data_IF_679162222474
#
_entry.id   IF_679162222474
#
_cell.length_a   1.000
_cell.length_b   1.000
_cell.length_c   1.000
_cell.angle_alpha   90.00
_cell.angle_beta   90.00
_cell.angle_gamma   90.00
#
_symmetry.space_group_name_H-M   'P 1'
#
loop_
_entity.id
_entity.type
_entity.pdbx_description
1 polymer ?
#
# COMPACT_ATOMS: atom_id res chain seq x y z
N UNK A 1 -2.54 10.61 -29.73
CA UNK A 1 -3.89 9.35 -29.63
C UNK A 1 -4.94 10.29 -30.01
N UNK A 2 -5.65 9.13 -30.80
CA UNK A 2 -7.02 9.67 -31.14
C UNK A 2 -7.87 9.30 -29.91
N UNK A 3 -9.03 10.77 -29.82
CA UNK A 3 -9.89 11.08 -28.21
C UNK A 3 -11.09 9.43 -28.18
N UNK A 4 -11.32 9.01 -28.76
CA UNK A 4 -11.73 7.53 -28.66
C UNK A 4 -10.69 6.39 -27.82
N UNK A 5 -9.62 6.66 -28.37
CA UNK A 5 -8.74 5.84 -27.52
C UNK A 5 -8.70 6.03 -26.41
N UNK A 6 -8.13 7.44 -25.97
CA UNK A 6 -8.52 8.32 -24.43
C UNK A 6 -9.48 7.53 -23.72
N UNK A 7 -10.44 7.87 -24.00
CA UNK A 7 -12.01 7.58 -23.59
C UNK A 7 -12.26 5.71 -23.42
N UNK A 8 -11.70 5.25 -23.92
CA UNK A 8 -11.81 3.51 -23.86
C UNK A 8 -10.63 3.31 -22.57
N UNK A 9 -9.49 3.91 -22.48
CA UNK A 9 -8.65 3.84 -21.78
C UNK A 9 -8.71 4.05 -20.35
N UNK A 10 -9.65 5.25 -20.15
CA UNK A 10 -10.26 5.79 -19.05
C UNK A 10 -11.00 5.02 -18.74
N UNK A 11 -12.23 4.33 -19.43
CA UNK A 11 -13.30 3.24 -18.88
C UNK A 11 -12.12 2.12 -18.09
N UNK A 12 -11.46 1.36 -18.92
CA UNK A 12 -10.59 0.69 -18.57
C UNK A 12 -9.75 0.89 -17.05
N UNK A 13 -9.22 2.19 -17.20
CA UNK A 13 -8.58 2.25 -15.81
C UNK A 13 -9.64 2.03 -14.53
N UNK A 14 -10.87 3.06 -15.07
CA UNK A 14 -12.19 3.08 -13.86
C UNK A 14 -12.51 1.59 -13.14
N UNK A 15 -12.85 0.90 -14.61
CA UNK A 15 -12.91 -0.76 -13.87
C UNK A 15 -11.89 -0.77 -13.32
N UNK A 16 -10.62 -1.11 -13.20
CA UNK A 16 -9.46 -1.67 -12.85
C UNK A 16 -9.60 -1.15 -11.52
N UNK A 17 -9.52 0.38 -11.38
CA UNK A 17 -9.87 0.94 -10.10
C UNK A 17 -10.83 0.49 -9.36
N UNK A 18 -11.99 0.35 -9.81
CA UNK A 18 -13.58 -0.30 -9.07
C UNK A 18 -13.28 -1.66 -7.96
N UNK A 19 -12.17 -2.18 -8.81
CA UNK A 19 -11.85 -3.81 -8.91
C UNK A 19 -10.67 -3.89 -7.73
N UNK A 20 -9.90 -2.65 -7.66
CA UNK A 20 -8.35 -2.89 -7.06
C UNK A 20 -8.63 -2.37 -5.78
N UNK A 21 -9.29 -0.96 -5.38
CA UNK A 21 -9.11 -0.03 -5.06
C UNK A 21 -9.82 -0.34 -3.50
N UNK A 22 -11.10 -0.90 -3.75
CA UNK A 22 -11.70 -1.71 -2.17
C UNK A 22 -11.16 -2.88 -1.58
N UNK A 23 -9.82 -3.50 -2.03
CA UNK A 23 -9.11 -4.88 -1.67
C UNK A 23 -7.77 -4.04 -1.02
N UNK A 24 -7.38 -2.93 -1.73
CA UNK A 24 -6.05 -2.42 -1.01
C UNK A 24 -7.07 -1.43 0.05
N UNK A 25 -7.80 -1.22 0.38
CA UNK A 25 -8.47 -0.20 1.14
C UNK A 25 -8.67 -1.02 2.56
N UNK A 26 -9.20 -2.43 2.31
CA UNK A 26 -9.80 -3.21 3.28
C UNK A 26 -8.21 -3.70 3.95
N UNK A 27 -7.18 -3.68 3.77
CA UNK A 27 -6.30 -4.39 3.97
C UNK A 27 -5.53 -2.78 5.56
N UNK A 28 -6.12 -1.91 4.88
CA UNK A 28 -5.66 -0.57 6.45
C UNK A 28 -6.81 -0.90 7.42
N UNK A 29 -5.99 -1.03 8.33
CA UNK A 29 -6.12 -0.76 9.52
C UNK A 29 -7.32 0.39 10.44
N UNK A 30 -8.30 -0.07 11.05
CA UNK A 30 -9.56 0.85 11.47
C UNK A 30 -8.98 2.13 12.19
N UNK A 31 -8.11 1.96 13.21
CA UNK A 31 -7.66 2.87 13.57
C UNK A 31 -6.49 3.90 12.25
N UNK A 32 -5.66 3.49 11.96
CA UNK A 32 -5.12 4.29 10.57
C UNK A 32 -6.22 5.41 10.26
N UNK A 33 -7.29 5.19 9.47
CA UNK A 33 -8.16 5.61 9.17
C UNK A 33 -8.04 7.08 9.20
N UNK A 34 -8.35 7.29 10.72
CA UNK A 34 -8.61 8.99 11.54
C UNK A 34 -7.68 9.40 11.80
N UNK A 35 -6.24 8.83 11.90
CA UNK A 35 -4.94 9.38 12.30
C UNK A 35 -4.87 10.27 11.08
N UNK A 36 -4.11 11.58 12.10
CA UNK A 36 -3.78 12.53 11.18
C UNK A 36 -2.29 12.77 11.51
N UNK A 37 -1.24 13.05 10.36
CA UNK A 37 0.21 12.93 10.40
C UNK A 37 0.73 14.75 11.08
N UNK A 38 -0.61 15.92 11.06
CA UNK A 38 -0.45 17.08 11.51
C UNK A 38 -1.76 17.88 11.35
N UNK A 39 -2.03 18.89 12.29
CA UNK A 39 -3.30 19.74 12.03
C UNK A 39 -3.84 19.92 10.81
N UNK A 40 -2.65 20.66 10.22
CA UNK A 40 -2.83 20.71 8.94
C UNK A 40 -3.18 19.86 7.84
N UNK A 41 -2.87 18.35 8.11
CA UNK A 41 -2.72 17.28 7.00
C UNK A 41 -4.19 16.66 7.35
N UNK A 42 -4.92 16.19 5.93
CA UNK A 42 -5.99 15.57 5.65
C UNK A 42 -5.52 13.91 6.46
N UNK A 43 -6.64 13.54 6.92
CA UNK A 43 -6.47 12.44 7.52
C UNK A 43 -6.43 10.84 6.33
N UNK A 44 -6.03 9.55 6.40
CA UNK A 44 -6.60 8.63 5.01
C UNK A 44 -8.01 9.14 4.81
N UNK A 45 -9.23 9.10 6.04
CA UNK A 45 -10.65 9.23 5.66
C UNK A 45 -11.19 10.15 5.23
N UNK A 46 -10.55 11.19 5.48
CA UNK A 46 -10.64 12.89 4.97
C UNK A 46 -10.10 13.04 3.15
N UNK A 47 -8.78 12.41 3.00
CA UNK A 47 -8.79 11.78 2.02
C UNK A 47 -9.52 10.98 0.42
N UNK A 48 -10.01 9.83 1.40
CA UNK A 48 -11.24 9.37 0.68
C UNK A 48 -12.49 9.83 0.15
N UNK A 49 -13.26 10.77 1.36
CA UNK A 49 -13.94 11.77 1.95
C UNK A 49 -13.69 13.07 0.20
N UNK A 50 -12.57 13.39 0.21
CA UNK A 50 -12.03 14.10 -0.96
C UNK A 50 -12.70 13.34 -2.26
N UNK A 51 -11.90 12.70 -2.28
CA UNK A 51 -12.36 11.35 -3.87
C UNK A 51 -13.89 11.61 -3.84
N UNK A 52 -14.79 11.46 -3.13
CA UNK A 52 -15.97 11.21 -2.90
C UNK A 52 -16.60 12.61 -3.50
N UNK A 53 -15.95 13.95 -2.84
CA UNK A 53 -16.48 15.23 -2.95
C UNK A 53 -16.06 15.80 -4.39
N UNK A 54 -14.81 14.44 -4.97
CA UNK A 54 -14.85 15.05 -6.60
C UNK A 54 -15.38 14.31 -7.34
N UNK A 55 -15.70 13.30 -7.15
CA UNK A 55 -16.82 11.91 -7.81
C UNK A 55 -18.20 13.03 -7.95
N UNK A 56 -18.80 13.48 -6.87
CA UNK A 56 -19.90 13.88 -7.05
C UNK A 56 -20.07 15.18 -7.98
N UNK A 57 -18.66 16.08 -8.04
CA UNK A 57 -18.94 17.45 -8.90
C UNK A 57 -18.46 16.83 -10.24
N UNK A 58 -17.77 15.92 -10.17
CA UNK A 58 -17.69 15.75 -12.25
C UNK A 58 -18.86 14.39 -11.94
N UNK A 59 -19.45 14.05 -11.34
CA UNK A 59 -20.77 13.47 -11.85
C UNK A 59 -21.59 14.39 -12.27
N UNK A 60 -21.32 15.64 -11.77
CA UNK A 60 -22.70 16.64 -12.53
C UNK A 60 -21.65 17.16 -13.98
N UNK A 61 -20.77 17.09 -14.05
CA UNK A 61 -19.74 17.64 -15.03
C UNK A 61 -20.57 16.67 -16.33
N UNK A 62 -20.16 15.75 -15.89
CA UNK A 62 -20.69 14.41 -16.43
C UNK A 62 -22.09 14.09 -17.17
N UNK A 63 -22.81 14.75 -16.51
CA UNK A 63 -24.44 14.95 -16.85
C UNK A 63 -24.27 16.22 -17.62
N UNK A 64 -24.43 17.06 -17.24
CA UNK A 64 -24.78 18.56 -17.45
C UNK A 64 -24.16 18.85 -18.80
N UNK A 65 -23.12 18.86 -19.09
CA UNK A 65 -22.74 18.77 -20.47
C UNK A 65 -23.14 18.33 -21.82
N UNK A 66 -23.71 17.04 -21.91
CA UNK A 66 -24.75 16.69 -22.47
C UNK A 66 -25.85 17.22 -22.88
N UNK A 67 -26.10 18.40 -22.43
CA UNK A 67 -27.06 19.38 -22.91
C UNK A 67 -26.96 20.70 -22.60
N UNK A 68 -26.01 20.89 -21.65
CA UNK A 68 -25.66 22.60 -21.37
C UNK A 68 -24.53 22.65 -22.55
N UNK A 69 -24.38 23.86 -23.14
CA UNK A 69 -23.60 24.22 -24.06
C UNK A 69 -21.99 24.02 -23.12
N UNK A 70 -22.06 25.15 -21.75
CA UNK A 70 -20.62 25.29 -21.07
C UNK A 70 -20.95 25.26 -19.80
N UNK A 71 -21.25 24.08 -18.89
CA UNK A 71 -21.54 24.09 -17.47
C UNK A 71 -20.49 24.38 -16.75
N UNK A 72 -20.90 25.60 -15.89
CA UNK A 72 -19.44 25.66 -15.24
C UNK A 72 -19.95 25.36 -13.69
N UNK A 73 -18.96 24.46 -12.54
CA UNK A 73 -18.97 23.45 -11.70
C UNK A 73 -17.96 23.48 -11.10
N UNK A 74 -17.13 24.39 -9.86
CA UNK A 74 -16.00 24.13 -9.47
C UNK A 74 -16.68 24.07 -7.63
N UNK A 75 -15.88 23.87 -7.00
CA UNK A 75 -15.78 23.80 -5.57
C UNK A 75 -14.60 24.14 -4.50
N UNK A 76 -14.95 24.45 -3.17
CA UNK A 76 -13.83 24.61 -2.80
C UNK A 76 -13.72 23.41 -1.55
N UNK A 77 -12.56 22.46 -2.07
CA UNK A 77 -12.11 21.04 -1.83
C UNK A 77 -12.02 21.19 0.09
N UNK A 78 -11.44 22.35 0.47
CA UNK A 78 -11.05 22.23 2.19
C UNK A 78 -12.34 22.64 2.50
N UNK A 79 -12.84 23.24 2.52
CA UNK A 79 -14.51 23.55 3.05
C UNK A 79 -15.43 22.70 2.93
N UNK A 80 -15.40 21.50 1.50
CA UNK A 80 -16.53 20.41 1.54
C UNK A 80 -16.22 19.61 2.23
N UNK A 81 -14.80 18.97 2.22
CA UNK A 81 -14.49 18.03 3.05
C UNK A 81 -14.51 18.26 4.82
N UNK A 82 -14.07 19.82 4.87
CA UNK A 82 -14.61 20.19 6.49
C UNK A 82 -16.29 19.97 6.57
N UNK A 83 -16.88 20.35 5.88
CA UNK A 83 -18.54 20.72 6.13
C UNK A 83 -18.89 19.47 6.24
N UNK A 84 -18.36 18.07 5.05
CA UNK A 84 -18.68 16.86 5.60
C UNK A 84 -18.33 16.09 6.45
N UNK A 85 -17.77 16.56 7.14
CA UNK A 85 -17.13 15.66 9.10
C UNK A 85 -17.23 14.13 8.55
N UNK A 86 -16.47 14.23 7.16
CA UNK A 86 -16.22 12.36 7.05
C UNK A 86 -15.41 11.67 7.92
N UNK A 87 -14.80 12.32 8.97
CA UNK A 87 -14.49 11.54 10.48
C UNK A 87 -15.72 10.85 11.27
N UNK A 88 -16.38 11.25 11.23
CA UNK A 88 -17.62 11.05 11.73
C UNK A 88 -18.39 9.61 11.69
N UNK A 89 -17.77 9.19 10.06
CA UNK A 89 -18.88 8.20 9.24
C UNK A 89 -17.70 7.11 9.79
N UNK A 90 -18.68 5.80 9.93
CA UNK A 90 -18.31 4.41 9.88
C UNK A 90 -17.41 4.40 8.69
N UNK A 91 -15.77 3.83 8.57
CA UNK A 91 -15.56 3.76 7.45
C UNK A 91 -15.94 3.05 5.93
N UNK A 92 -17.08 1.93 6.59
CA UNK A 92 -17.49 0.98 5.52
C UNK A 92 -18.55 1.32 4.91
N UNK A 93 -18.96 2.79 5.68
CA UNK A 93 -19.95 3.47 4.49
C UNK A 93 -19.16 4.55 3.52
N UNK A 94 -17.80 5.05 4.05
CA UNK A 94 -17.11 6.08 3.02
C UNK A 94 -16.67 4.84 2.45
N UNK A 95 -15.97 3.92 1.84
CA UNK A 95 -15.42 3.41 0.99
C UNK A 95 -17.20 2.71 0.33
N UNK A 96 -17.84 2.55 0.84
CA UNK A 96 -18.95 1.98 -0.37
C UNK A 96 -19.69 3.25 -0.98
N UNK A 97 -19.84 4.04 -0.30
CA UNK A 97 -20.54 5.36 -1.21
C UNK A 97 -19.34 5.93 -2.14
N UNK A 98 -18.09 5.50 -2.07
CA UNK A 98 -17.37 5.90 -3.10
C UNK A 98 -17.28 5.16 -4.14
N UNK A 99 -17.15 4.10 -3.81
CA UNK A 99 -17.58 2.96 -4.91
C UNK A 99 -18.87 2.98 -5.95
N UNK A 100 -19.92 3.26 -5.15
CA UNK A 100 -21.32 3.58 -5.58
C UNK A 100 -21.42 4.92 -6.90
N UNK A 101 -20.54 5.96 -6.00
CA UNK A 101 -20.41 6.97 -6.91
C UNK A 101 -19.46 6.61 -8.36
N UNK A 102 -18.79 6.17 -8.45
CA UNK A 102 -17.60 5.55 -9.37
C UNK A 102 -17.85 4.62 -10.02
N UNK A 103 -19.02 3.55 -9.63
CA UNK A 103 -20.22 3.17 -10.75
C UNK A 103 -20.88 3.39 -11.38
N UNK A 104 -21.79 4.83 -11.23
CA UNK A 104 -22.78 5.96 -11.81
C UNK A 104 -21.55 6.52 -12.77
N UNK A 105 -20.55 6.77 -12.29
CA UNK A 105 -19.46 7.74 -13.24
C UNK A 105 -19.52 6.78 -14.11
N UNK A 106 -18.61 5.63 -14.14
CA UNK A 106 -18.44 4.88 -15.06
C UNK A 106 -19.58 4.22 -15.89
N UNK A 107 -20.67 4.01 -15.74
CA UNK A 107 -22.02 3.65 -16.33
C UNK A 107 -22.40 5.02 -17.25
N UNK A 108 -21.69 6.25 -17.08
CA UNK A 108 -22.34 7.88 -17.59
C UNK A 108 -21.48 7.81 -18.98
N UNK A 109 -19.88 7.18 -18.15
CA UNK A 109 -19.15 7.14 -19.54
C UNK A 109 -19.09 6.12 -19.91
N UNK A 110 -19.42 4.69 -20.02
CA UNK A 110 -19.90 4.26 -21.18
C UNK A 110 -21.16 3.96 -22.37
N UNK A 111 -22.17 5.20 -21.64
CA UNK A 111 -23.49 5.66 -22.39
C UNK A 111 -23.02 6.65 -22.82
N UNK A 112 -22.13 7.55 -22.95
CA UNK A 112 -22.40 8.83 -23.18
C UNK A 112 -22.04 9.07 -24.86
N UNK A 113 -22.69 10.20 -24.43
CA UNK A 113 -23.13 10.60 -26.08
C UNK A 113 -21.93 10.79 -27.50
N UNK A 114 -21.87 9.92 -28.53
CA UNK A 114 -20.36 9.90 -29.59
C UNK A 114 -20.54 11.53 -29.80
N UNK A 115 -21.54 12.27 -30.33
CA UNK A 115 -21.67 13.82 -30.94
C UNK A 115 -21.34 14.65 -29.87
N UNK A 116 -21.18 14.47 -28.36
CA UNK A 116 -20.82 14.75 -26.97
C UNK A 116 -19.62 14.96 -26.45
N UNK A 117 -18.68 14.77 -27.22
CA UNK A 117 -17.46 13.99 -26.76
C UNK A 117 -16.17 15.21 -26.75
N UNK A 118 -16.57 15.97 -27.67
CA UNK A 118 -15.90 17.78 -27.68
C UNK A 118 -16.87 18.59 -27.28
N UNK A 119 -18.20 18.08 -26.49
CA UNK A 119 -18.12 19.61 -26.01
C UNK A 119 -17.49 19.82 -24.26
N UNK A 120 -17.41 21.50 -24.05
CA UNK A 120 -16.59 22.23 -22.91
C UNK A 120 -17.22 22.77 -22.04
N UNK A 121 -16.55 22.07 -20.66
CA UNK A 121 -16.92 22.35 -19.41
C UNK A 121 -16.08 23.44 -19.28
N UNK A 122 -16.20 23.96 -17.98
CA UNK A 122 -15.64 24.97 -17.26
C UNK A 122 -15.46 24.55 -15.92
N UNK A 123 -14.60 24.57 -15.22
CA UNK A 123 -14.16 23.70 -13.94
C UNK A 123 -13.58 24.81 -13.18
N UNK A 124 -12.97 26.11 -13.95
CA UNK A 124 -11.87 26.74 -12.77
C UNK A 124 -12.91 27.52 -11.89
N UNK A 125 -12.05 27.95 -10.55
CA UNK A 125 -12.29 29.12 -9.61
C UNK A 125 -12.49 30.25 -9.87
N UNK A 126 -12.00 30.88 -10.77
CA UNK A 126 -12.12 32.29 -11.50
C UNK A 126 -11.20 32.53 -12.74
N UNK A 127 -11.63 32.07 -13.69
CA UNK A 127 -11.15 32.07 -15.15
C UNK A 127 -11.99 31.13 -16.25
N UNK A 128 -12.02 31.54 -17.28
CA UNK A 128 -12.94 31.10 -18.57
C UNK A 128 -11.98 29.68 -19.01
N UNK A 129 -11.11 28.84 -17.83
CA UNK A 129 -10.63 27.72 -18.66
C UNK A 129 -11.61 26.55 -18.76
N UNK A 130 -11.81 26.00 -19.81
CA UNK A 130 -12.32 24.88 -21.15
C UNK A 130 -11.77 23.82 -21.52
N UNK A 131 -12.38 22.57 -20.49
CA UNK A 131 -11.96 21.31 -20.84
C UNK A 131 -12.85 20.89 -21.56
N UNK A 132 -12.63 19.90 -22.44
CA UNK A 132 -13.17 18.31 -22.84
C UNK A 132 -13.91 17.70 -22.13
N UNK A 133 -14.85 16.68 -22.32
CA UNK A 133 -15.24 15.69 -22.09
C UNK A 133 -13.82 14.68 -21.40
N UNK A 134 -13.21 14.16 -22.73
CA UNK A 134 -11.67 13.72 -22.82
C UNK A 134 -11.26 13.89 -21.58
N UNK A 135 -10.43 15.12 -21.83
CA UNK A 135 -9.63 15.64 -20.43
C UNK A 135 -10.25 15.63 -18.98
N UNK A 136 -11.29 15.56 -18.96
CA UNK A 136 -12.01 15.47 -17.41
C UNK A 136 -11.73 14.37 -17.10
N UNK A 137 -12.10 13.34 -18.15
CA UNK A 137 -12.14 12.03 -17.62
C UNK A 137 -10.62 11.55 -17.44
N UNK A 138 -9.35 12.20 -18.27
CA UNK A 138 -8.01 11.57 -17.91
C UNK A 138 -7.75 12.53 -16.62
N UNK A 139 -7.73 13.25 -16.18
CA UNK A 139 -7.73 14.49 -14.83
C UNK A 139 -8.44 13.44 -13.48
N UNK A 140 -9.41 13.09 -14.01
CA UNK A 140 -10.51 12.41 -12.96
C UNK A 140 -9.43 10.79 -12.22
N UNK A 141 -8.37 10.42 -13.05
CA UNK A 141 -7.68 9.26 -13.15
C UNK A 141 -6.93 9.37 -12.89
N UNK A 142 -6.18 10.62 -13.00
CA UNK A 142 -5.10 11.31 -12.82
C UNK A 142 -4.96 11.79 -11.09
N UNK A 143 -5.94 12.49 -10.99
CA UNK A 143 -6.62 13.05 -9.70
C UNK A 143 -6.77 11.55 -8.30
N UNK A 144 -7.84 10.63 -9.02
CA UNK A 144 -7.90 9.35 -8.29
C UNK A 144 -6.07 8.41 -8.01
N UNK A 145 -5.92 8.32 -8.91
CA UNK A 145 -3.97 7.90 -8.41
C UNK A 145 -3.19 8.50 -7.56
N UNK A 146 -3.52 9.80 -7.21
CA UNK A 146 -2.44 11.02 -6.78
C UNK A 146 -2.96 10.96 -5.22
N UNK A 147 -4.04 10.82 -5.10
CA UNK A 147 -4.48 10.53 -3.42
C UNK A 147 -4.89 9.23 -3.10
N UNK A 148 -5.11 8.27 -4.16
CA UNK A 148 -4.34 6.58 -3.93
C UNK A 148 -3.44 6.65 -3.25
N UNK A 149 -1.95 6.82 -3.26
CA UNK A 149 -1.30 6.70 -2.92
C UNK A 149 -1.18 7.36 -1.42
N UNK A 150 -1.83 8.69 -1.24
CA UNK A 150 -1.94 9.02 0.30
C UNK A 150 -2.90 8.13 0.93
N UNK A 151 -3.53 7.42 1.06
CA UNK A 151 -4.51 6.15 1.42
C UNK A 151 -3.57 4.80 1.68
N UNK A 152 -3.58 4.34 0.67
CA UNK A 152 -2.77 3.12 0.14
C UNK A 152 -1.21 3.13 0.42
N UNK A 153 -0.62 3.97 1.23
CA UNK A 153 0.77 4.18 1.21
C UNK A 153 1.55 2.88 1.45
N UNK A 154 2.48 2.15 0.78
CA UNK A 154 3.09 1.02 0.96
C UNK A 154 3.74 1.00 2.17
N UNK A 155 3.46 0.17 2.82
CA UNK A 155 4.53 -0.28 4.23
C UNK A 155 5.20 -1.14 3.81
N UNK A 156 6.72 -0.57 4.07
CA UNK A 156 8.04 -1.36 4.33
C UNK A 156 8.23 -1.95 5.42
N UNK A 157 7.65 -3.43 5.75
CA UNK A 157 7.98 -4.04 6.74
C UNK A 157 8.80 -5.16 6.93
N UNK A 158 9.94 -4.75 8.27
CA UNK A 158 11.07 -5.90 8.68
C UNK A 158 10.20 -6.84 8.74
N UNK A 159 10.07 -8.23 8.74
CA UNK A 159 9.72 -9.20 9.56
C UNK A 159 11.07 -10.22 9.75
N UNK A 160 11.56 -10.21 10.96
CA UNK A 160 12.26 -11.21 11.61
C UNK A 160 12.11 -12.26 12.89
N UNK A 161 11.99 -13.65 12.98
CA UNK A 161 12.34 -14.10 14.56
C UNK A 161 13.61 -13.93 15.29
N UNK A 162 13.88 -13.59 16.43
CA UNK A 162 15.03 -13.07 16.80
C UNK A 162 15.24 -13.77 18.44
N UNK A 163 16.81 -14.10 18.85
CA UNK A 163 16.61 -14.50 20.02
C UNK A 163 16.35 -13.73 21.03
N UNK A 164 16.99 -13.53 22.23
CA UNK A 164 16.88 -12.56 23.38
C UNK A 164 18.38 -11.94 23.29
N UNK A 165 19.16 -12.09 22.35
CA UNK A 165 20.28 -11.21 22.24
C UNK A 165 20.27 -10.74 20.38
N UNK A 166 19.21 -10.57 20.35
CA UNK A 166 18.74 -10.42 18.70
C UNK A 166 19.30 -11.81 17.74
N UNK A 167 19.81 -12.81 18.34
CA UNK A 167 20.28 -14.31 17.54
C UNK A 167 19.40 -14.35 16.11
N UNK A 168 19.75 -14.71 14.64
CA UNK A 168 18.74 -15.02 13.80
C UNK A 168 19.30 -16.43 13.16
N UNK A 169 20.23 -16.93 12.88
CA UNK A 169 20.98 -17.82 12.14
C UNK A 169 22.20 -18.19 12.45
N UNK A 170 22.45 -20.10 12.30
CA UNK A 170 23.85 -20.39 12.44
C UNK A 170 24.42 -21.26 11.30
N UNK A 171 25.07 -21.08 10.62
CA UNK A 171 25.57 -21.90 9.18
C UNK A 171 24.33 -22.05 8.46
N UNK A 172 23.84 -20.67 7.91
CA UNK A 172 22.82 -20.57 7.09
C UNK A 172 21.44 -21.24 7.89
N UNK A 173 21.41 -22.00 8.64
CA UNK A 173 19.71 -22.08 9.23
C UNK A 173 19.81 -20.98 10.11
N UNK A 174 18.55 -21.40 10.40
CA UNK A 174 17.39 -21.39 11.52
C UNK A 174 17.51 -21.44 12.98
N UNK A 175 18.23 -21.29 13.94
CA UNK A 175 18.73 -21.75 15.25
C UNK A 175 17.50 -22.59 15.92
N UNK A 176 16.26 -22.37 15.73
CA UNK A 176 15.46 -22.72 16.20
C UNK A 176 14.30 -23.61 15.34
N UNK A 177 13.36 -24.55 15.88
CA UNK A 177 12.16 -24.78 15.14
C UNK A 177 11.10 -23.99 15.83
N UNK A 178 10.03 -23.07 15.87
CA UNK A 178 8.73 -22.50 15.78
C UNK A 178 7.94 -22.55 14.83
N UNK A 179 6.99 -23.62 15.29
CA UNK A 179 5.91 -23.82 14.10
C UNK A 179 4.84 -22.79 14.03
N UNK A 180 4.48 -21.57 15.51
CA UNK A 180 3.37 -20.75 15.67
C UNK A 180 4.08 -19.91 14.61
N UNK A 181 5.60 -19.40 14.56
CA UNK A 181 5.99 -18.50 13.40
C UNK A 181 6.36 -18.76 12.33
N UNK A 182 6.49 -19.70 12.02
CA UNK A 182 6.32 -20.16 10.55
C UNK A 182 4.70 -19.91 10.15
N UNK A 183 4.24 -20.43 10.53
CA UNK A 183 2.37 -20.39 10.31
C UNK A 183 2.58 -18.87 10.09
N UNK A 184 2.67 -17.70 11.45
CA UNK A 184 2.12 -16.41 11.21
C UNK A 184 3.16 -15.81 10.31
N UNK A 185 4.14 -16.05 9.80
CA UNK A 185 5.10 -15.35 8.55
C UNK A 185 4.44 -16.05 7.26
N UNK A 186 3.90 -16.95 7.30
CA UNK A 186 2.88 -17.62 5.70
C UNK A 186 1.73 -16.68 5.88
N UNK A 187 1.25 -16.57 6.80
CA UNK A 187 -0.46 -16.16 7.17
C UNK A 187 -0.21 -14.17 6.67
N UNK A 188 0.92 -14.02 7.11
CA UNK A 188 1.37 -12.02 7.14
C UNK A 188 1.73 -11.81 5.44
N UNK A 189 2.59 -12.71 5.63
CA UNK A 189 3.38 -12.18 4.45
C UNK A 189 2.18 -13.20 2.92
N UNK A 190 1.62 -13.39 2.85
CA UNK A 190 0.84 -14.07 1.67
C UNK A 190 -0.19 -13.16 0.73
N UNK A 191 0.35 -13.21 -0.67
CA UNK A 191 -0.09 -12.25 -1.52
C UNK A 191 0.69 -11.27 -1.66
N UNK A 192 2.03 -11.28 -1.02
CA UNK A 192 2.80 -9.93 -0.55
C UNK A 192 4.19 -10.07 -1.50
N UNK A 193 4.85 -8.95 -1.88
CA UNK A 193 6.05 -9.24 -2.25
C UNK A 193 7.10 -9.69 -0.98
N UNK A 194 8.52 -10.46 -1.40
CA UNK A 194 8.88 -10.82 -0.22
C UNK A 194 10.76 -10.52 -0.74
N UNK A 195 11.13 -9.67 -0.04
CA UNK A 195 12.55 -9.22 -0.27
C UNK A 195 13.75 -9.89 0.74
N UNK A 196 14.62 -10.91 -0.14
CA UNK A 196 15.76 -11.08 0.86
C UNK A 196 17.08 -10.83 0.03
N UNK A 197 18.16 -11.45 0.35
CA UNK A 197 19.65 -11.46 -0.11
C UNK A 197 19.84 -12.68 -0.39
N UNK A 198 20.50 -12.73 -1.54
CA UNK A 198 20.39 -14.44 -2.38
C UNK A 198 21.02 -15.37 -1.03
N UNK A 199 21.66 -15.10 -0.27
CA UNK A 199 22.34 -16.08 0.71
C UNK A 199 21.01 -16.83 1.54
N UNK A 200 19.91 -15.84 1.77
CA UNK A 200 19.00 -16.23 2.76
C UNK A 200 17.93 -17.46 1.49
N UNK A 201 17.71 -16.49 0.25
CA UNK A 201 16.93 -17.39 -0.71
C UNK A 201 17.96 -18.64 -1.06
N UNK A 202 19.28 -18.76 -1.11
CA UNK A 202 19.29 -19.77 -0.93
C UNK A 202 19.31 -21.27 0.21
N UNK A 203 19.61 -20.51 0.85
CA UNK A 203 19.22 -21.34 2.48
C UNK A 203 17.36 -21.84 2.06
N UNK A 204 16.60 -21.24 2.09
CA UNK A 204 15.33 -21.81 1.64
C UNK A 204 15.52 -22.98 0.67
N UNK A 205 15.97 -22.52 -0.60
CA UNK A 205 16.15 -23.27 -1.38
C UNK A 205 15.01 -23.43 -2.78
N UNK A 206 13.87 -22.53 -2.12
CA UNK A 206 12.89 -22.10 -3.45
C UNK A 206 12.19 -20.91 -2.98
N UNK A 207 11.56 -20.57 -4.17
CA UNK A 207 10.53 -19.70 -3.85
C UNK A 207 9.19 -19.93 -3.21
N UNK A 208 8.77 -19.02 -2.41
CA UNK A 208 7.86 -19.51 -1.40
C UNK A 208 6.16 -19.57 -1.85
N UNK A 209 5.38 -19.93 -1.75
CA UNK A 209 4.32 -20.14 -2.39
C UNK A 209 3.65 -19.20 -2.05
N UNK A 210 2.20 -18.64 -2.74
CA UNK A 210 1.80 -17.57 -3.03
C UNK A 210 2.34 -15.86 -2.65
N UNK A 211 3.50 -15.79 -2.93
CA UNK A 211 4.53 -14.79 -2.40
C UNK A 211 5.10 -14.17 -4.21
N UNK A 212 5.70 -13.51 -4.01
CA UNK A 212 6.72 -13.06 -5.24
C UNK A 212 8.18 -12.57 -4.42
N UNK A 213 8.91 -13.65 -4.73
CA UNK A 213 10.45 -13.13 -4.30
C UNK A 213 10.78 -12.37 -5.14
N UNK A 214 11.50 -11.45 -4.35
CA UNK A 214 12.28 -10.43 -5.11
C UNK A 214 13.69 -11.03 -3.90
N UNK A 215 14.98 -11.13 -5.08
CA UNK A 215 16.32 -11.59 -4.17
C UNK A 215 17.06 -10.42 -5.02
N UNK A 216 17.91 -9.65 -3.68
CA UNK A 216 19.03 -8.78 -3.60
C UNK A 216 20.57 -9.50 -4.20
N UNK A 217 21.03 -8.68 -4.97
CA UNK A 217 22.50 -9.64 -4.86
C UNK A 217 22.88 -8.62 -6.04
N UNK A 218 24.34 -8.45 -6.06
CA UNK A 218 25.21 -7.96 -6.50
C UNK A 218 25.75 -8.65 -8.10
N UNK A 219 25.22 -9.67 -7.68
CA UNK A 219 25.95 -10.26 -9.24
C UNK A 219 24.70 -9.59 -10.26
N UNK A 220 24.80 -8.96 -11.03
CA UNK A 220 24.01 -8.84 -12.46
C UNK A 220 23.44 -10.09 -12.83
N UNK A 221 24.13 -11.10 -13.19
CA UNK A 221 23.85 -12.09 -14.09
C UNK A 221 23.19 -12.77 -13.18
N UNK A 222 23.03 -13.04 -12.07
CA UNK A 222 21.90 -13.95 -11.14
C UNK A 222 20.53 -13.75 -11.49
N UNK A 223 19.51 -14.81 -12.21
CA UNK A 223 18.44 -14.90 -12.50
C UNK A 223 18.22 -16.47 -11.43
N UNK A 224 17.00 -16.36 -11.09
CA UNK A 224 16.24 -17.71 -10.31
C UNK A 224 14.74 -17.57 -10.92
N UNK A 225 14.30 -18.88 -11.53
CA UNK A 225 13.51 -19.19 -12.19
C UNK A 225 12.01 -18.86 -11.13
N UNK A 226 11.28 -17.77 -11.40
CA UNK A 226 10.07 -17.99 -10.57
C UNK A 226 10.17 -16.82 -9.58
N UNK A 227 11.33 -15.99 -9.81
CA UNK A 227 12.26 -15.16 -8.98
C UNK A 227 11.66 -13.92 -9.43
N UNK A 228 11.98 -12.40 -8.95
CA UNK A 228 12.23 -11.67 -9.33
C UNK A 228 13.89 -11.16 -9.43
N UNK A 229 14.98 -10.50 -9.97
CA UNK A 229 16.03 -10.29 -9.04
C UNK A 229 16.55 -8.68 -8.86
N UNK A 230 16.82 -8.02 -7.85
CA UNK A 230 17.56 -6.36 -8.18
C UNK A 230 18.51 -6.14 -7.28
N UNK A 231 19.47 -5.53 -7.66
CA UNK A 231 20.82 -4.63 -7.46
C UNK A 231 20.67 -3.89 -5.55
N UNK A 232 19.61 -3.44 -5.67
CA UNK A 232 19.71 -3.02 -4.37
C UNK A 232 18.25 -3.09 -3.98
N UNK A 233 18.23 -1.99 -2.24
CA UNK A 233 16.82 -2.45 -2.30
C UNK A 233 15.77 -1.52 -2.65
N UNK A 234 16.30 -0.09 -2.95
CA UNK A 234 15.56 0.80 -3.69
C UNK A 234 14.54 0.05 -5.13
N UNK A 235 15.45 -0.77 -5.68
CA UNK A 235 15.06 -1.46 -7.31
C UNK A 235 14.79 -2.43 -6.51
N UNK A 236 14.28 -3.42 -5.57
CA UNK A 236 13.54 -4.12 -5.23
C UNK A 236 12.00 -3.79 -4.77
N UNK A 237 12.27 -2.42 -3.91
CA UNK A 237 10.86 -1.92 -3.61
C UNK A 237 10.41 -0.98 -5.01
N UNK A 238 10.82 -0.67 -6.16
CA UNK A 238 10.40 -0.13 -7.60
C UNK A 238 9.52 -1.47 -8.06
N UNK A 239 10.62 -2.81 -7.97
CA UNK A 239 9.90 -3.74 -8.68
C UNK A 239 8.34 -4.18 -8.06
N UNK A 240 8.04 -3.80 -6.65
CA UNK A 240 7.11 -4.12 -5.67
C UNK A 240 6.06 -2.88 -5.31
N UNK A 241 6.42 -1.86 -6.36
CA UNK A 241 5.85 -1.10 -6.77
C UNK A 241 4.13 -0.64 -6.35
N UNK A 242 3.53 -1.84 -6.91
CA UNK A 242 1.98 -2.15 -7.06
C UNK A 242 1.30 -2.83 -5.54
N UNK A 243 2.49 -3.15 -4.56
CA UNK A 243 1.58 -3.49 -3.78
C UNK A 243 1.75 -2.51 -2.36
N UNK A 244 0.84 -2.99 -1.81
CA UNK A 244 0.42 -2.29 -0.75
C UNK A 244 1.56 -2.43 0.76
N UNK A 245 2.12 -3.92 0.96
CA UNK A 245 2.86 -4.37 2.03
C UNK A 245 4.24 -5.10 1.40
N UNK A 246 5.32 -4.52 1.87
CA UNK A 246 6.25 -5.04 1.35
C UNK A 246 7.22 -5.88 2.29
N UNK A 247 7.38 -7.02 2.68
CA UNK A 247 8.33 -8.15 4.07
C UNK A 247 9.71 -7.85 3.55
N UNK A 248 10.46 -7.50 4.13
CA UNK A 248 12.26 -7.36 4.01
C UNK A 248 12.29 -8.46 5.25
N UNK A 249 12.48 -10.03 4.63
CA UNK A 249 12.82 -10.86 5.53
C UNK A 249 14.52 -11.07 5.50
N UNK A 250 15.13 -10.77 5.21
CA UNK A 250 16.62 -11.26 5.61
C UNK A 250 17.50 -10.73 4.16
N UNK A 251 18.68 -11.52 4.82
CA UNK A 251 19.34 -11.77 6.07
C UNK A 251 20.20 -10.84 6.31
N UNK A 252 20.75 -10.66 7.64
CA UNK A 252 21.34 -9.53 8.39
C UNK A 252 22.00 -8.71 7.71
N UNK A 253 22.69 -8.72 6.05
CA UNK A 253 23.10 -7.51 5.55
C UNK A 253 21.93 -6.65 5.30
N UNK A 254 20.95 -7.50 4.10
CA UNK A 254 19.84 -6.92 4.13
C UNK A 254 19.24 -5.79 4.80
N UNK A 255 18.82 -6.45 6.49
CA UNK A 255 18.03 -6.05 7.34
C UNK A 255 18.48 -4.75 7.68
N UNK A 256 20.30 -4.77 7.87
CA UNK A 256 21.02 -3.71 8.17
C UNK A 256 20.83 -2.48 7.52
N UNK A 257 20.90 -2.53 5.94
CA UNK A 257 20.82 -1.95 4.80
C UNK A 257 19.45 -1.26 4.59
N UNK A 258 18.05 -1.91 5.47
CA UNK A 258 17.10 -1.57 5.34
C UNK A 258 16.56 -0.62 6.16
N UNK A 259 17.45 -0.49 7.75
CA UNK A 259 17.38 -0.12 8.95
C UNK A 259 17.56 1.17 8.71
N UNK A 260 19.12 1.11 7.95
CA UNK A 260 19.76 2.25 7.93
C UNK A 260 19.46 3.27 6.65
N UNK A 261 18.46 2.64 5.86
CA UNK A 261 18.28 3.55 4.73
C UNK A 261 16.63 4.77 4.93
N UNK A 262 16.18 4.40 6.41
CA UNK A 262 15.11 4.98 6.79
C UNK A 262 13.81 4.48 5.89
N UNK A 263 14.00 3.87 5.28
CA UNK A 263 12.70 3.22 3.91
C UNK A 263 12.04 2.32 4.99
N UNK A 264 12.30 2.04 5.84
CA UNK A 264 11.14 0.87 6.99
C UNK A 264 10.06 1.64 7.73
N UNK A 265 9.23 1.13 7.67
CA UNK A 265 7.98 2.10 8.53
C UNK A 265 7.67 1.04 9.11
N UNK A 266 7.53 -0.46 9.25
CA UNK A 266 7.33 -1.35 10.66
C UNK A 266 8.74 -2.38 10.49
N UNK A 267 8.39 -2.72 12.06
CA UNK A 267 9.35 -3.98 12.13
C UNK A 267 8.50 -4.97 12.94
N UNK A 268 8.11 -5.80 12.30
CA UNK A 268 7.49 -7.23 12.83
C UNK A 268 8.00 -8.23 13.36
N UNK A 269 8.37 -8.74 14.67
CA UNK A 269 9.57 -9.63 15.30
C UNK A 269 8.53 -10.41 15.94
N UNK A 270 9.62 -11.29 15.60
CA UNK A 270 8.89 -12.87 16.71
C UNK A 270 10.12 -12.77 18.01
N UNK A 271 10.09 -12.26 18.64
CA UNK A 271 10.98 -12.65 20.20
C UNK A 271 11.14 -13.77 20.36
N UNK A 272 12.28 -14.48 20.24
CA UNK A 272 12.24 -15.99 21.23
C UNK A 272 13.09 -15.75 22.39
N UNK A 273 12.16 -15.90 23.74
CA UNK A 273 12.57 -15.61 25.00
C UNK A 273 13.34 -16.61 25.38
N UNK A 274 14.51 -17.12 24.63
CA UNK A 274 15.87 -18.14 24.81
C UNK A 274 17.52 -17.50 24.75
N UNK A 275 18.89 -17.63 24.83
CA UNK A 275 19.76 -17.54 23.91
C UNK A 275 20.34 -18.72 23.07
N UNK A 276 20.88 -18.58 22.35
CA UNK A 276 21.28 -19.30 21.19
C UNK A 276 22.74 -19.15 20.97
N UNK A 277 23.31 -19.82 20.54
CA UNK A 277 24.74 -20.16 19.72
C UNK A 277 24.48 -19.35 18.45
N UNK A 278 24.87 -18.04 17.91
CA UNK A 278 24.52 -17.51 16.69
C UNK A 278 26.14 -16.96 16.08
N UNK A 279 26.18 -17.24 14.96
CA UNK A 279 26.98 -16.45 14.17
C UNK A 279 26.33 -15.05 13.21
N UNK A 280 25.45 -15.02 12.93
CA UNK A 280 24.27 -14.35 12.18
C UNK A 280 23.51 -13.45 13.33
N UNK A 281 23.32 -12.10 13.17
CA UNK A 281 22.65 -11.49 14.25
C UNK A 281 21.68 -10.52 13.32
N UNK A 282 20.62 -9.92 14.23
CA UNK A 282 19.94 -8.95 13.53
C UNK A 282 20.40 -7.78 14.17
N UNK A 283 20.47 -6.40 13.59
CA UNK A 283 20.38 -5.18 14.24
C UNK A 283 20.19 -5.03 15.31
N UNK A 284 20.55 -3.95 16.22
CA UNK A 284 19.98 -3.48 17.75
C UNK A 284 18.39 -2.72 17.01
N UNK A 285 17.56 -3.21 17.72
CA UNK A 285 16.20 -2.11 17.68
C UNK A 285 16.42 -0.78 18.62
N UNK A 286 16.77 0.08 17.72
CA UNK A 286 17.26 1.42 18.44
C UNK A 286 15.75 2.14 18.76
N UNK A 287 15.99 1.73 20.62
CA UNK A 287 14.34 2.66 21.10
C UNK A 287 14.29 3.97 20.95
N UNK A 288 15.66 4.88 20.46
CA UNK A 288 15.27 6.17 20.20
C UNK A 288 14.51 6.22 18.65
N UNK A 289 14.58 5.32 17.93
CA UNK A 289 13.94 5.99 16.85
C UNK A 289 12.93 4.90 16.91
N UNK A 290 12.53 3.56 17.02
CA UNK A 290 11.26 2.51 17.30
C UNK A 290 10.84 2.72 18.55
N UNK A 291 9.61 2.28 19.15
CA UNK A 291 8.31 2.59 19.52
C UNK A 291 7.72 1.02 19.73
N UNK A 292 7.21 0.38 20.70
CA UNK A 292 7.14 -0.60 20.83
C UNK A 292 5.41 -0.35 20.51
N UNK A 293 4.86 -1.16 19.89
CA UNK A 293 2.91 -0.47 19.47
C UNK A 293 2.21 -1.99 19.64
N UNK A 294 2.86 -2.82 19.56
CA UNK A 294 2.00 -4.25 20.28
C UNK A 294 2.60 -5.00 20.70
N UNK A 295 2.32 -5.76 21.86
CA UNK A 295 3.03 -7.43 22.11
C UNK A 295 1.97 -8.18 22.43
N UNK A 296 1.66 -9.62 22.08
CA UNK A 296 1.23 -10.93 22.18
C UNK A 296 2.13 -11.77 22.43
N UNK A 297 2.45 -11.88 23.74
CA UNK A 297 3.57 -13.34 24.69
C UNK A 297 2.97 -14.36 24.95
N UNK A 298 3.79 -15.64 24.37
CA UNK A 298 3.13 -17.14 24.39
C UNK A 298 4.13 -17.76 25.07
N UNK A 299 3.36 -18.72 25.49
CA UNK A 299 4.07 -19.85 26.41
C UNK A 299 4.59 -20.72 25.93
N UNK A 300 5.79 -21.91 25.99
CA UNK A 300 6.17 -22.84 25.08
C UNK A 300 4.86 -23.99 25.70
N UNK A 301 4.88 -24.71 24.03
CA UNK A 301 4.12 -26.14 24.44
C UNK A 301 4.92 -27.36 23.66
N UNK A 302 4.07 -28.18 23.21
CA UNK A 302 4.35 -29.24 22.91
C UNK A 302 5.15 -29.07 21.40
N UNK A 303 4.70 -28.37 20.41
CA UNK A 303 5.12 -27.87 19.16
C UNK A 303 6.15 -26.73 19.72
N UNK A 304 6.11 -25.67 20.04
CA UNK A 304 6.56 -24.89 20.24
C UNK A 304 7.47 -24.79 21.39
N UNK A 305 8.59 -25.12 21.21
CA UNK A 305 9.40 -25.38 22.55
C UNK A 305 10.06 -24.66 23.55
N UNK A 306 9.93 -23.02 22.85
CA UNK A 306 10.26 -21.87 23.97
C UNK A 306 8.97 -20.84 23.84
N UNK A 307 9.33 -20.10 24.84
CA UNK A 307 8.03 -19.01 25.18
C UNK A 307 8.55 -18.24 24.24
N UNK A 308 7.77 -17.17 23.43
CA UNK A 308 8.09 -16.20 22.50
C UNK A 308 7.05 -14.83 22.56
N UNK A 309 7.28 -13.95 22.00
CA UNK A 309 6.27 -12.75 21.71
C UNK A 309 6.14 -12.36 20.60
N UNK A 310 4.42 -12.44 19.88
CA UNK A 310 4.68 -11.59 18.88
C UNK A 310 5.04 -9.96 18.59
N UNK A 311 6.07 -8.76 18.49
CA UNK A 311 6.10 -7.70 18.87
C UNK A 311 6.32 -6.72 17.54
N UNK A 312 5.25 -6.08 17.54
CA UNK A 312 5.65 -4.98 16.68
C UNK A 312 5.89 -3.25 17.03
N UNK A 313 6.70 -3.08 16.20
CA UNK A 313 7.09 -1.56 16.08
C UNK A 313 6.98 -0.82 15.31
N UNK A 314 6.43 0.17 15.35
CA UNK A 314 6.58 1.73 14.66
C UNK A 314 7.35 2.72 14.58
N UNK A 315 8.04 3.40 13.92
CA UNK A 315 8.74 4.69 13.79
C UNK A 315 8.13 5.75 14.81
N UNK A 316 8.82 6.37 15.90
CA UNK A 316 8.95 7.21 16.62
C UNK A 316 7.90 8.72 16.16
#
# INVERSE_FOLDING_TARGET
MGKEYVIKTCIENLENILNSFPLQVASISKESWNKKESESKWSKKEVLGHLIDSGFNNLQRFIRVQYEETPHIAYNQNEWVKSQNWQALPIENVVQLWKVINQQILHIWKNFPENKVNAKINVSKEKTELYTFAEIMEDYIVHFHHHEKQIVSKMIIVIAAIGKNNELGKGNDLIWHLPADLKRFKKVTSGHHIVMGRNTFESIGKPLPNRTTIIITRNKDYSKEGCLTANSIEEALELSKKDTDVFIIGGAQIYKQALESNLVDKLDITLVHENFEADVYFPEINTLVWKEASREDFIADEKNKYDYSFVSYVKK
#
